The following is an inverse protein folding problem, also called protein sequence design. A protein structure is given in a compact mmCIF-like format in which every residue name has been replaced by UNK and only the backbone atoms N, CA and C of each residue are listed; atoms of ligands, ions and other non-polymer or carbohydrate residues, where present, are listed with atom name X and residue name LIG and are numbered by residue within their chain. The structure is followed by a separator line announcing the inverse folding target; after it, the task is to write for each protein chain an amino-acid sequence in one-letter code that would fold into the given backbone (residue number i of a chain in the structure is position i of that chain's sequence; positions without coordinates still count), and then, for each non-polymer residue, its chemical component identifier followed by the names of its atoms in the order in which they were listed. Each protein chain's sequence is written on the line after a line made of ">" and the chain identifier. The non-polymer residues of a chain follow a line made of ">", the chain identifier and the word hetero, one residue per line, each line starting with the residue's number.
data_IF_782773430204
#
_entry.id   IF_782773430204
#
_cell.length_a   1.000
_cell.length_b   1.000
_cell.length_c   1.000
_cell.angle_alpha   90.00
_cell.angle_beta   90.00
_cell.angle_gamma   90.00
#
_symmetry.space_group_name_H-M   'P 1'
#
loop_
_entity.id
_entity.type
_entity.pdbx_description
1 polymer ?
#
# COMPACT_ATOMS: atom_id res chain seq x y z
N UNK A 1 41.35 42.31 -9.78
CA UNK A 1 42.01 40.85 -9.10
C UNK A 1 41.37 41.57 -7.44
N UNK A 2 40.35 40.98 -7.59
CA UNK A 2 40.00 41.55 -5.92
C UNK A 2 39.28 40.25 -5.82
N UNK A 3 39.70 39.22 -4.53
CA UNK A 3 39.50 38.04 -4.86
C UNK A 3 37.89 37.43 -4.27
N UNK A 4 37.15 36.87 -5.19
CA UNK A 4 36.18 35.89 -4.34
C UNK A 4 36.39 35.51 -3.59
N UNK A 5 36.36 35.53 -1.91
CA UNK A 5 36.78 35.03 -0.99
C UNK A 5 35.81 33.88 -0.62
N UNK A 6 35.54 32.61 -0.43
CA UNK A 6 34.22 31.99 0.28
C UNK A 6 33.94 32.50 1.26
N UNK A 7 32.79 33.54 0.94
CA UNK A 7 31.53 33.86 2.06
C UNK A 7 31.15 31.95 2.96
N UNK A 8 32.17 32.03 4.04
CA UNK A 8 31.47 30.78 4.58
C UNK A 8 29.78 31.26 5.05
N UNK A 9 29.13 30.10 4.55
CA UNK A 9 27.89 30.12 5.10
C UNK A 9 27.35 30.40 6.30
N UNK A 10 26.10 31.18 6.15
CA UNK A 10 25.89 31.56 7.99
C UNK A 10 25.67 30.00 8.58
N UNK A 11 25.97 29.63 9.53
CA UNK A 11 25.66 28.29 10.08
C UNK A 11 24.47 27.77 9.63
N UNK A 12 23.77 26.63 9.25
CA UNK A 12 22.71 26.08 8.46
C UNK A 12 21.94 25.92 9.96
N UNK A 13 20.39 26.82 10.02
CA UNK A 13 20.13 26.53 11.74
C UNK A 13 19.20 25.36 11.22
N UNK A 14 19.07 24.01 12.10
CA UNK A 14 18.43 22.93 11.81
C UNK A 14 17.44 23.08 11.45
N UNK A 15 16.65 22.70 10.22
CA UNK A 15 15.56 23.21 9.85
C UNK A 15 14.17 22.37 10.71
N UNK A 16 13.30 22.84 11.08
CA UNK A 16 12.25 22.35 12.22
C UNK A 16 11.69 21.31 11.10
N UNK A 17 11.24 20.09 11.79
CA UNK A 17 11.16 18.58 10.99
C UNK A 17 9.61 18.34 10.10
N UNK A 18 8.71 19.48 10.46
CA UNK A 18 7.61 19.98 9.46
C UNK A 18 8.41 20.71 8.04
N UNK A 19 9.25 20.97 8.12
CA UNK A 19 9.96 21.71 6.58
C UNK A 19 11.19 21.06 6.55
N UNK A 20 11.45 19.48 6.64
CA UNK A 20 11.96 18.07 6.16
C UNK A 20 11.54 17.81 4.76
N UNK A 21 12.54 17.82 3.80
CA UNK A 21 12.23 17.24 2.76
C UNK A 21 11.68 15.69 3.10
N UNK A 22 12.17 15.10 4.08
CA UNK A 22 12.06 13.89 4.55
C UNK A 22 10.47 13.39 4.51
N UNK A 23 9.35 14.34 5.86
CA UNK A 23 8.56 14.51 6.05
C UNK A 23 7.84 14.77 4.75
N UNK A 24 7.76 15.41 4.25
CA UNK A 24 7.19 16.30 3.12
C UNK A 24 6.78 15.14 1.87
N UNK A 25 7.80 14.65 2.01
CA UNK A 25 8.10 13.07 0.98
C UNK A 25 6.95 12.40 1.46
N UNK A 26 6.95 11.93 2.49
CA UNK A 26 6.28 10.95 3.77
C UNK A 26 4.72 11.28 3.61
N UNK A 27 4.68 12.37 4.17
CA UNK A 27 2.90 13.10 3.95
C UNK A 27 2.41 12.69 2.30
N UNK A 28 3.17 13.35 1.71
CA UNK A 28 2.83 13.09 0.20
C UNK A 28 2.25 11.42 -0.25
N UNK A 29 3.64 10.88 -0.03
CA UNK A 29 3.36 9.13 -0.67
C UNK A 29 2.62 8.36 0.72
N UNK A 30 2.20 8.91 1.99
CA UNK A 30 1.23 8.58 2.62
C UNK A 30 -0.44 8.95 2.06
N UNK A 31 -0.42 10.37 1.95
CA UNK A 31 -1.75 10.90 1.28
C UNK A 31 -2.05 10.13 -0.03
N UNK A 32 -1.39 9.93 -1.22
CA UNK A 32 -1.65 9.25 -2.24
C UNK A 32 -2.05 7.36 -1.86
N UNK A 33 -1.08 7.05 -1.34
CA UNK A 33 -1.63 5.51 -1.01
C UNK A 33 -2.87 5.44 -0.05
N UNK A 34 -2.90 6.07 1.03
CA UNK A 34 -3.75 5.91 1.62
C UNK A 34 -5.22 6.54 1.22
N UNK A 35 -5.14 7.48 0.01
CA UNK A 35 -6.53 7.77 -1.10
C UNK A 35 -6.59 6.81 -2.05
N UNK A 36 -5.70 6.20 -2.63
CA UNK A 36 -5.87 5.96 -3.98
C UNK A 36 -5.80 4.57 -4.01
N UNK A 37 -5.11 4.42 -2.67
CA UNK A 37 -5.47 2.06 -2.69
C UNK A 37 -6.58 1.86 -1.69
N UNK A 38 -7.00 2.44 -0.91
CA UNK A 38 -8.22 2.45 -0.44
C UNK A 38 -9.42 2.24 -1.39
N UNK A 39 -9.29 3.44 -2.30
CA UNK A 39 -10.35 3.40 -3.45
C UNK A 39 -10.21 1.95 -4.36
N UNK A 40 -9.28 2.00 -4.50
CA UNK A 40 -9.21 0.26 -5.21
C UNK A 40 -9.36 -0.62 -4.73
N UNK A 41 -9.24 -1.23 -2.96
CA UNK A 41 -9.57 -2.01 -1.71
C UNK A 41 -11.19 -1.83 -2.51
N UNK A 42 -11.96 -1.18 -2.12
CA UNK A 42 -13.37 -0.66 -2.36
C UNK A 42 -13.65 -1.42 -3.55
N UNK A 43 -13.54 -1.12 -4.21
CA UNK A 43 -13.84 -1.97 -5.75
C UNK A 43 -14.06 -2.96 -5.86
N UNK A 44 -12.44 -3.19 -5.52
CA UNK A 44 -12.08 -4.80 -6.07
C UNK A 44 -12.76 -5.86 -4.38
N UNK A 45 -13.05 -5.13 -3.60
CA UNK A 45 -13.70 -5.97 -2.35
C UNK A 45 -15.45 -5.81 -2.59
N UNK A 46 -15.46 -4.94 -3.75
CA UNK A 46 -17.09 -5.11 -4.30
C UNK A 46 -17.18 -6.51 -5.26
N UNK A 47 -16.40 -6.35 -6.20
CA UNK A 47 -15.59 -7.07 -7.26
C UNK A 47 -15.77 -8.82 -6.16
N UNK A 48 -15.19 -8.87 -5.28
CA UNK A 48 -14.67 -10.15 -4.32
C UNK A 48 -16.01 -10.67 -4.16
N UNK A 49 -17.39 -9.87 -3.35
CA UNK A 49 -18.56 -10.00 -2.80
C UNK A 49 -19.65 -11.32 -4.14
N UNK A 50 -18.91 -10.64 -5.22
CA UNK A 50 -19.47 -11.41 -6.72
C UNK A 50 -18.92 -12.81 -6.83
N UNK A 51 -18.30 -12.95 -6.08
CA UNK A 51 -16.97 -14.42 -6.05
C UNK A 51 -17.66 -15.52 -5.53
N UNK A 52 -17.76 -16.62 -6.55
CA UNK A 52 -18.38 -17.88 -5.44
C UNK A 52 -17.76 -18.41 -4.81
N UNK A 53 -17.45 -18.36 -3.45
CA UNK A 53 -16.54 -18.31 -2.63
C UNK A 53 -17.26 -18.65 -1.08
N UNK A 54 -16.86 -19.31 -0.26
CA UNK A 54 -17.63 -19.05 1.04
C UNK A 54 -17.49 -17.67 1.61
N UNK A 55 -18.26 -17.41 2.35
CA UNK A 55 -18.67 -15.68 3.09
C UNK A 55 -17.86 -15.36 3.98
N UNK A 56 -16.90 -16.28 4.62
CA UNK A 56 -16.02 -16.19 5.11
C UNK A 56 -14.02 -15.92 4.63
N UNK A 57 -14.41 -16.83 3.38
CA UNK A 57 -13.25 -16.31 2.24
C UNK A 57 -13.63 -15.32 2.03
N UNK A 58 -14.75 -14.76 1.45
CA UNK A 58 -14.36 -13.39 1.37
C UNK A 58 -14.24 -11.84 2.21
N UNK A 59 -14.73 -12.43 3.21
CA UNK A 59 -15.04 -11.21 4.28
C UNK A 59 -13.05 -10.91 4.33
N UNK A 60 -12.51 -12.28 4.54
CA UNK A 60 -10.76 -11.88 5.01
C UNK A 60 -10.30 -11.49 3.27
N UNK A 61 -11.00 -11.80 2.01
CA UNK A 61 -9.95 -11.42 0.81
C UNK A 61 -10.37 -9.84 0.83
N UNK A 62 -11.35 -9.12 1.70
CA UNK A 62 -11.45 -7.32 1.48
C UNK A 62 -11.15 -7.37 2.48
N UNK A 63 -10.62 -7.58 3.97
CA UNK A 63 -10.23 -7.24 5.03
C UNK A 63 -8.68 -7.24 4.86
N UNK A 64 -7.97 -7.93 4.06
CA UNK A 64 -6.47 -8.40 4.36
C UNK A 64 -5.95 -7.48 3.69
N UNK A 65 -6.38 -6.67 2.49
CA UNK A 65 -5.67 -5.45 1.66
C UNK A 65 -5.85 -3.96 2.75
N UNK A 66 -6.37 -4.36 3.62
CA UNK A 66 -6.79 -2.65 4.45
C UNK A 66 -5.23 -2.86 5.45
N UNK A 67 -5.14 -4.51 5.96
CA UNK A 67 -3.87 -4.49 6.97
C UNK A 67 -2.82 -4.09 6.14
N UNK A 68 -2.50 -4.95 4.94
CA UNK A 68 -1.77 -4.64 4.11
C UNK A 68 -1.59 -3.48 3.71
N UNK A 69 -2.00 -2.44 3.76
CA UNK A 69 -1.61 -1.01 3.70
C UNK A 69 -1.45 -0.21 4.53
N UNK A 70 -1.79 -0.31 5.85
CA UNK A 70 -1.53 -0.16 7.04
C UNK A 70 -0.41 -0.30 7.82
N UNK A 71 0.54 -1.20 7.50
CA UNK A 71 1.60 -2.42 7.15
C UNK A 71 2.57 -1.53 6.44
N UNK A 72 2.47 -1.29 5.27
CA UNK A 72 3.22 -0.33 4.16
C UNK A 72 3.53 0.88 4.37
N UNK A 73 2.47 1.38 4.85
CA UNK A 73 2.15 3.56 5.36
C UNK A 73 3.37 3.26 6.81
N UNK A 74 2.44 2.06 7.05
CA UNK A 74 3.80 2.26 8.84
C UNK A 74 5.29 2.02 8.60
N UNK A 75 5.68 1.45 7.37
CA UNK A 75 6.89 0.89 7.57
C UNK A 75 7.98 1.68 6.94
N UNK A 76 7.01 2.69 6.20
CA UNK A 76 7.73 3.73 5.45
C UNK A 76 7.97 4.61 6.14
N UNK A 77 6.84 5.37 7.54
CA UNK A 77 7.20 6.22 8.47
C UNK A 77 8.69 5.69 9.20
N UNK A 78 8.13 4.33 9.66
CA UNK A 78 9.17 3.53 10.71
C UNK A 78 10.67 3.69 9.52
N UNK A 79 10.63 3.34 8.22
CA UNK A 79 12.23 3.32 7.94
C UNK A 79 12.70 4.76 7.53
N UNK A 80 12.09 6.11 7.65
CA UNK A 80 12.54 7.24 7.90
C UNK A 80 12.65 7.60 9.32
N UNK A 81 12.15 7.98 10.04
CA UNK A 81 12.56 7.92 11.36
C UNK A 81 13.10 7.12 12.37
N UNK A 82 12.95 5.63 12.35
CA UNK A 82 13.69 4.53 13.59
C UNK A 82 15.21 3.99 12.76
N UNK A 83 14.88 3.03 11.86
CA UNK A 83 16.07 2.28 11.78
C UNK A 83 15.59 2.12 10.12
N UNK A 84 16.41 1.93 9.15
CA UNK A 84 16.48 1.63 7.61
C UNK A 84 15.72 -0.17 7.72
N UNK A 85 16.26 -0.80 8.92
CA UNK A 85 15.42 -1.88 8.86
C UNK A 85 14.24 -2.59 8.54
N UNK A 86 13.59 -1.55 8.79
CA UNK A 86 12.02 -1.46 8.75
C UNK A 86 11.23 -1.50 6.90
N UNK A 87 12.60 -1.47 6.42
CA UNK A 87 12.72 -1.82 4.92
C UNK A 87 12.05 -3.11 4.72
N UNK A 88 12.48 -3.92 5.71
CA UNK A 88 11.65 -5.30 5.40
C UNK A 88 10.14 -5.86 6.07
N UNK A 89 10.03 -4.91 6.59
CA UNK A 89 8.44 -4.30 7.10
C UNK A 89 7.54 -4.08 5.79
N UNK A 90 7.96 -3.32 4.98
CA UNK A 90 7.39 -2.50 3.47
C UNK A 90 7.00 -4.08 2.49
N UNK A 91 7.80 -5.03 2.25
CA UNK A 91 7.79 -6.15 1.44
C UNK A 91 6.49 -6.78 1.70
N UNK A 92 6.38 -7.54 2.92
CA UNK A 92 5.07 -7.47 3.51
C UNK A 92 4.09 -7.38 3.51
N UNK A 93 4.01 -5.71 3.61
CA UNK A 93 2.72 -5.13 3.73
C UNK A 93 2.43 -4.69 2.59
N UNK A 94 3.25 -4.07 1.29
CA UNK A 94 2.88 -4.36 -0.12
C UNK A 94 2.31 -5.25 -1.08
N UNK A 95 2.97 -6.85 -0.25
CA UNK A 95 3.33 -7.97 -1.02
C UNK A 95 1.48 -8.53 -0.35
N UNK A 96 1.21 -8.33 0.95
CA UNK A 96 0.09 -9.06 0.99
C UNK A 96 -0.73 -8.57 0.24
N UNK A 97 -1.40 -6.89 0.17
CA UNK A 97 -2.82 -6.24 -0.27
C UNK A 97 -2.00 -6.87 -2.42
N UNK A 98 -1.06 -6.58 -2.40
CA UNK A 98 -0.49 -7.55 -4.53
C UNK A 98 -1.08 -8.26 -4.28
N UNK A 99 -1.15 -9.78 -3.86
CA UNK A 99 -0.87 -10.86 -3.45
C UNK A 99 -2.50 -10.72 -3.80
N UNK A 100 -3.85 -10.53 -2.97
CA UNK A 100 -4.44 -10.53 -2.60
C UNK A 100 -5.26 -10.01 -3.97
N UNK A 101 -5.04 -9.19 -4.80
CA UNK A 101 -5.13 -8.22 -6.13
C UNK A 101 -5.02 -9.71 -7.30
N UNK A 102 -3.97 -9.69 -6.86
CA UNK A 102 -3.87 -11.09 -8.49
C UNK A 102 -4.51 -12.17 -7.57
N UNK A 103 -4.64 -12.64 -6.82
CA UNK A 103 -5.69 -13.80 -6.85
C UNK A 103 -7.54 -13.38 -7.04
N UNK A 104 -8.10 -12.47 -6.60
CA UNK A 104 -9.14 -12.23 -7.32
C UNK A 104 -9.27 -11.62 -8.10
N UNK A 105 -7.96 -11.14 -8.84
CA UNK A 105 -8.34 -11.32 -10.27
C UNK A 105 -8.03 -12.54 -11.43
N UNK A 106 -7.59 -12.83 -10.97
CA UNK A 106 -7.46 -14.09 -11.38
C UNK A 106 -8.76 -15.23 -11.38
N UNK A 107 -9.10 -14.84 -9.93
CA UNK A 107 -10.46 -15.80 -9.86
C UNK A 107 -11.66 -15.11 -10.46
N UNK A 108 -11.85 -13.69 -10.40
CA UNK A 108 -12.76 -13.27 -11.19
C UNK A 108 -12.96 -13.27 -12.69
N UNK A 109 -11.28 -13.69 -13.39
CA UNK A 109 -11.95 -13.99 -15.12
C UNK A 109 -12.05 -15.27 -15.13
N UNK A 110 -11.51 -16.21 -14.52
CA UNK A 110 -11.95 -17.43 -14.41
C UNK A 110 -13.31 -17.49 -13.76
N UNK A 111 -14.06 -17.32 -13.41
CA UNK A 111 -15.84 -17.25 -12.84
C UNK A 111 -15.98 -16.65 -14.07
N UNK A 112 -15.82 -15.52 -14.90
CA UNK A 112 -16.25 -15.51 -15.94
C UNK A 112 -16.17 -16.10 -17.75
N UNK A 113 -15.24 -16.18 -17.42
CA UNK A 113 -14.69 -16.79 -18.78
C UNK A 113 -14.21 -18.28 -19.09
N UNK A 114 -14.36 -18.68 -17.47
CA UNK A 114 -13.60 -20.41 -17.44
C UNK A 114 -14.80 -21.29 -17.94
N UNK A 115 -14.36 -22.71 -17.84
CA UNK A 115 -15.42 -23.60 -17.92
C UNK A 115 -16.63 -23.33 -17.01
N UNK A 116 -17.95 -23.22 -17.23
CA UNK A 116 -18.89 -23.41 -16.36
C UNK A 116 -18.95 -24.38 -15.77
N UNK A 117 -18.61 -25.20 -15.09
CA UNK A 117 -18.80 -26.81 -14.62
C UNK A 117 -19.81 -26.56 -13.78
N UNK A 118 -21.23 -26.82 -14.26
CA UNK A 118 -22.44 -26.86 -13.71
C UNK A 118 -22.43 -27.71 -12.49
N UNK A 119 -22.07 -27.35 -11.69
CA UNK A 119 -22.77 -28.13 -9.87
C UNK A 119 -23.93 -28.27 -9.87
N UNK A 120 -24.77 -29.01 -10.66
CA UNK A 120 -26.27 -29.29 -10.23
C UNK A 120 -26.03 -30.40 -8.83
N UNK A 121 -25.69 -30.08 -7.77
CA UNK A 121 -25.78 -30.34 -6.11
C UNK A 121 -25.79 -29.03 -5.68
N UNK A 122 -27.18 -29.32 -5.17
CA UNK A 122 -27.71 -28.51 -3.70
C UNK A 122 -26.87 -29.28 -2.67
N UNK A 123 -26.46 -28.10 -1.54
CA UNK A 123 -26.55 -28.01 -0.26
C UNK A 123 -26.45 -26.87 0.19
#
# INVERSE_FOLDING_TARGET
>A
MLADMPSKSPPEIPKPIYESEQFVWTLRWTHIHLFGMNMIFIFVGIVTSFLDLSSKTRSWLIALPFIGILIDIASMWLKGYVSPHFFWLHIPGGGLFGMIFVFVFVRAFYEMWGPRIVNDGRH
#
